data_IF_026486634252
#
_entry.id   IF_026486634252
#
_cell.length_a   1.000
_cell.length_b   1.000
_cell.length_c   1.000
_cell.angle_alpha   90.00
_cell.angle_beta   90.00
_cell.angle_gamma   90.00
#
_symmetry.space_group_name_H-M   'P 1'
#
loop_
_entity.id
_entity.type
_entity.pdbx_description
1 polymer ?
#
# COMPACT_ATOMS: atom_id res chain seq x y z
N UNK A 1 17.41 -1.87 11.32
CA UNK A 1 16.80 -1.03 10.01
C UNK A 1 15.71 -0.76 10.67
N UNK A 2 14.91 0.65 10.66
CA UNK A 2 13.98 1.12 11.05
C UNK A 2 12.34 0.31 10.36
N UNK A 3 12.52 -0.55 11.16
CA UNK A 3 10.84 -1.22 11.18
C UNK A 3 9.70 0.30 10.78
N UNK A 4 9.15 0.43 9.36
CA UNK A 4 8.61 0.99 8.93
C UNK A 4 7.17 1.20 10.01
N UNK A 5 6.91 1.89 11.17
CA UNK A 5 5.69 2.50 11.68
C UNK A 5 4.46 1.93 10.64
N UNK A 6 4.44 1.92 9.34
CA UNK A 6 3.08 2.37 8.56
C UNK A 6 3.39 0.59 8.10
N UNK A 7 4.55 0.23 7.73
CA UNK A 7 4.29 -1.30 7.95
C UNK A 7 3.23 -2.22 8.62
N UNK A 8 3.90 -1.71 10.20
CA UNK A 8 2.96 -2.73 11.03
C UNK A 8 1.91 -2.60 11.37
N UNK A 9 1.00 -1.00 10.96
CA UNK A 9 -0.18 -0.35 10.58
C UNK A 9 -0.98 -1.53 9.52
N UNK A 10 0.06 -1.94 8.27
CA UNK A 10 -1.00 -2.30 7.11
C UNK A 10 -0.75 -4.18 7.51
N UNK A 11 0.28 -4.52 8.40
CA UNK A 11 -0.09 -5.73 9.07
C UNK A 11 -1.11 -5.95 10.29
N UNK A 12 -1.43 -5.11 10.58
CA UNK A 12 -2.39 -5.57 11.97
C UNK A 12 -3.69 -5.10 11.35
N UNK A 13 -4.11 -4.62 9.96
CA UNK A 13 -4.91 -3.81 9.37
C UNK A 13 -5.08 -5.27 8.56
N UNK A 14 -3.85 -5.95 7.63
CA UNK A 14 -4.92 -7.39 7.53
C UNK A 14 -4.88 -8.33 7.95
N UNK A 15 -4.71 -8.51 9.10
CA UNK A 15 -4.68 -9.40 10.13
C UNK A 15 -6.07 -9.39 10.65
N UNK A 16 -6.72 -8.25 10.59
CA UNK A 16 -7.95 -7.78 11.21
C UNK A 16 -9.08 -8.96 10.41
N UNK A 17 -9.60 -9.65 10.72
CA UNK A 17 -11.05 -10.10 9.56
C UNK A 17 -12.30 -9.71 9.17
N UNK A 18 -12.22 -8.73 9.80
CA UNK A 18 -13.14 -7.35 9.18
C UNK A 18 -12.73 -6.20 8.70
N UNK A 19 -12.09 -6.20 8.62
CA UNK A 19 -10.72 -5.12 7.88
C UNK A 19 -11.44 -4.69 6.57
N UNK A 20 -11.86 -3.18 6.62
CA UNK A 20 -11.84 -2.22 5.41
C UNK A 20 -11.20 -1.49 4.40
N UNK A 21 -11.65 -1.58 3.00
CA UNK A 21 -10.28 -1.06 2.23
C UNK A 21 -9.87 0.22 2.56
N UNK A 22 -8.60 0.53 3.00
CA UNK A 22 -7.54 1.40 3.55
C UNK A 22 -7.50 2.48 2.06
N UNK A 23 -7.53 3.88 2.78
CA UNK A 23 -7.49 5.11 2.06
C UNK A 23 -5.83 5.86 2.56
N UNK A 24 -4.83 5.89 2.24
CA UNK A 24 -3.51 6.07 2.85
C UNK A 24 -3.14 7.34 2.07
N UNK A 25 -3.28 8.38 3.24
CA UNK A 25 -3.18 9.55 3.08
C UNK A 25 -1.58 10.66 3.18
N UNK A 26 -1.41 11.43 2.79
CA UNK A 26 -0.34 12.03 2.79
C UNK A 26 0.42 13.25 1.65
N UNK A 27 1.58 13.84 2.52
CA UNK A 27 2.49 14.47 1.22
C UNK A 27 2.87 14.11 0.01
N UNK A 28 2.01 14.59 -1.28
CA UNK A 28 3.17 14.18 -2.51
C UNK A 28 4.57 13.22 -2.78
N UNK A 29 4.78 12.38 -3.17
CA UNK A 29 6.28 11.95 -3.22
C UNK A 29 6.95 12.14 -2.10
N UNK A 30 6.62 11.49 -1.17
CA UNK A 30 6.74 10.71 0.09
C UNK A 30 7.21 9.27 0.71
N UNK A 31 6.82 8.58 -0.82
CA UNK A 31 6.86 7.05 -0.69
C UNK A 31 6.01 6.66 -0.30
N UNK A 32 4.45 6.89 -0.93
CA UNK A 32 3.47 5.91 -0.05
C UNK A 32 3.09 4.90 -1.21
N UNK A 33 3.62 4.89 -2.38
CA UNK A 33 3.43 4.07 -3.41
C UNK A 33 4.30 2.71 -3.01
N UNK A 34 5.40 2.96 -2.90
CA UNK A 34 6.36 2.10 -2.56
C UNK A 34 6.27 1.47 -1.64
N UNK A 35 5.80 1.98 -0.51
CA UNK A 35 5.23 0.93 0.75
C UNK A 35 4.08 0.04 0.82
N UNK A 36 2.93 0.14 -0.02
CA UNK A 36 2.30 -0.08 -0.78
C UNK A 36 2.53 -1.65 -1.84
N UNK A 37 3.10 -1.28 -2.53
CA UNK A 37 3.81 -2.22 -3.32
C UNK A 37 4.65 -3.19 -2.86
N UNK A 38 5.53 -2.73 -1.96
CA UNK A 38 6.59 -3.39 -1.40
C UNK A 38 5.69 -4.35 -0.11
N UNK A 39 4.66 -3.68 0.81
CA UNK A 39 3.57 -4.42 1.51
C UNK A 39 3.09 -5.62 0.79
N UNK A 40 2.73 -5.46 -0.62
CA UNK A 40 1.75 -6.09 -1.27
C UNK A 40 2.57 -7.95 -1.60
N UNK A 41 3.92 -7.53 -2.18
CA UNK A 41 5.02 -8.44 -2.32
C UNK A 41 5.03 -9.22 -1.22
N UNK A 42 5.10 -8.37 -0.15
CA UNK A 42 5.67 -9.42 0.91
C UNK A 42 4.85 -10.14 1.77
N UNK A 43 3.66 -10.28 1.58
CA UNK A 43 2.52 -10.48 2.64
C UNK A 43 1.14 -11.20 1.68
N UNK A 44 1.39 -10.99 0.60
CA UNK A 44 0.37 -11.78 -0.71
C UNK A 44 1.47 -12.33 -1.66
N UNK A 45 0.65 -13.68 -2.02
CA UNK A 45 1.19 -14.42 -3.18
C UNK A 45 1.26 -14.06 -4.67
N UNK A 46 -0.25 -12.91 -4.57
CA UNK A 46 -0.74 -12.43 -5.93
C UNK A 46 -1.48 -11.04 -5.40
N UNK A 47 -1.48 -10.26 -6.79
CA UNK A 47 -1.29 -9.00 -6.49
C UNK A 47 -1.74 -8.28 -7.65
N UNK A 48 -2.51 -6.97 -7.62
CA UNK A 48 -2.69 -6.38 -8.81
C UNK A 48 -2.64 -5.21 -8.64
N UNK A 49 -1.73 -4.14 -9.26
CA UNK A 49 -1.41 -2.89 -9.12
C UNK A 49 -2.17 -1.99 -9.91
N UNK A 50 -3.18 -1.34 -9.63
CA UNK A 50 -4.23 -0.53 -10.49
C UNK A 50 -3.10 0.80 -9.92
N UNK A 51 -2.47 1.63 -11.69
CA UNK A 51 -2.48 3.46 -11.33
C UNK A 51 -3.50 3.90 -11.82
N UNK A 52 -4.30 4.78 -11.26
CA UNK A 52 -5.04 5.60 -11.72
C UNK A 52 -4.49 6.46 -12.43
N UNK A 53 -3.12 7.11 -12.68
CA UNK A 53 -3.01 8.37 -13.65
C UNK A 53 -4.19 8.05 -14.68
N UNK A 54 -4.62 9.04 -14.94
CA UNK A 54 -4.82 8.91 -16.26
C UNK A 54 -3.95 9.41 -17.43
N UNK A 55 -3.64 8.50 -17.95
CA UNK A 55 -2.59 8.51 -19.44
C UNK A 55 -3.92 8.87 -20.32
N UNK A 56 -3.36 10.45 -20.59
CA UNK A 56 -4.05 10.89 -22.07
C UNK A 56 -3.51 10.14 -22.99
N UNK A 57 -4.03 8.65 -23.25
CA UNK A 57 -4.01 8.05 -24.53
C UNK A 57 -3.86 9.02 -25.91
N UNK A 58 -2.58 9.47 -26.18
CA UNK A 58 -1.84 10.03 -27.69
C UNK A 58 -2.27 11.63 -27.40
#
# INVERSE_FOLDING_TARGET
MIERKIYRQLLAWKNDPHHKPLLIKGQRQVGKSYIIDYFAKQEYKDCIFLDMHDDPAT
#
